data_IF_817986407673
#
_entry.id   IF_817986407673
#
_cell.length_a   1.000
_cell.length_b   1.000
_cell.length_c   1.000
_cell.angle_alpha   90.00
_cell.angle_beta   90.00
_cell.angle_gamma   90.00
#
_symmetry.space_group_name_H-M   'P 1'
#
loop_
_entity.id
_entity.type
_entity.pdbx_description
1 polymer ?
#
# COMPACT_ATOMS: atom_id res chain seq x y z
N UNK A 1 18.30 -15.09 10.43
CA UNK A 1 17.76 -13.68 10.75
C UNK A 1 17.21 -13.13 9.79
N UNK A 2 18.56 -13.02 8.45
CA UNK A 2 18.47 -11.92 7.41
C UNK A 2 17.52 -12.61 6.00
N UNK A 3 18.19 -14.34 5.77
CA UNK A 3 17.24 -14.67 5.09
C UNK A 3 15.61 -15.47 5.29
N UNK A 4 15.37 -15.39 6.40
CA UNK A 4 14.22 -15.48 7.53
C UNK A 4 13.19 -14.74 7.21
N UNK A 5 13.70 -13.21 7.75
CA UNK A 5 13.12 -12.11 7.81
C UNK A 5 12.29 -11.81 6.04
N UNK A 6 13.56 -11.95 5.48
CA UNK A 6 13.04 -11.49 3.38
C UNK A 6 12.15 -12.96 3.55
N UNK A 7 11.79 -14.01 3.53
CA UNK A 7 10.84 -15.00 3.69
C UNK A 7 9.48 -14.81 3.63
N UNK A 8 9.23 -14.28 5.17
CA UNK A 8 8.69 -13.56 5.75
C UNK A 8 7.62 -12.09 5.13
N UNK A 9 8.70 -11.50 4.39
CA UNK A 9 8.42 -10.24 3.97
C UNK A 9 7.67 -10.58 2.56
N UNK A 10 8.11 -11.63 1.77
CA UNK A 10 7.16 -12.38 0.51
C UNK A 10 6.22 -13.17 0.83
N UNK A 11 5.51 -13.28 2.12
CA UNK A 11 4.24 -13.74 2.50
C UNK A 11 3.24 -12.84 2.98
N UNK A 12 4.06 -11.73 3.39
CA UNK A 12 3.47 -10.31 3.91
C UNK A 12 2.87 -9.48 2.44
N UNK A 13 4.13 -9.92 1.26
CA UNK A 13 3.45 -9.04 0.20
C UNK A 13 2.47 -9.51 -0.22
N UNK A 14 2.34 -10.79 -0.21
CA UNK A 14 0.77 -11.57 -1.00
C UNK A 14 -0.19 -11.74 -0.02
N UNK A 15 0.27 -12.10 1.20
CA UNK A 15 -1.39 -11.72 2.43
C UNK A 15 -1.74 -10.78 2.95
N UNK A 16 -1.18 -9.67 3.00
CA UNK A 16 -1.31 -8.31 3.77
C UNK A 16 -0.63 -8.50 4.77
N UNK A 17 -0.54 -6.85 5.45
CA UNK A 17 -0.21 -6.51 7.44
C UNK A 17 -0.96 -7.04 8.03
N UNK A 18 -1.82 -8.55 7.91
CA UNK A 18 -2.62 -9.01 9.20
C UNK A 18 -2.06 -9.51 10.19
N UNK A 19 -2.42 -9.51 11.55
CA UNK A 19 -1.93 -10.67 12.52
C UNK A 19 -1.57 -11.42 11.95
N UNK A 20 -2.49 -12.38 11.36
CA UNK A 20 -2.06 -13.86 10.79
C UNK A 20 -0.96 -13.84 9.85
N UNK A 21 -0.78 -12.57 8.74
CA UNK A 21 0.35 -12.54 7.95
C UNK A 21 1.18 -12.54 8.41
N UNK A 22 1.54 -11.97 9.84
CA UNK A 22 2.81 -11.99 10.92
C UNK A 22 2.70 -13.07 11.33
N UNK A 23 1.73 -13.97 12.45
CA UNK A 23 1.73 -15.53 12.88
C UNK A 23 2.15 -16.27 12.14
N UNK A 24 1.55 -16.70 10.77
CA UNK A 24 1.99 -17.72 9.68
C UNK A 24 3.88 -17.54 9.49
N UNK A 25 4.30 -16.18 9.54
CA UNK A 25 5.61 -15.52 9.35
C UNK A 25 6.16 -15.73 10.29
N UNK A 26 5.82 -16.12 11.54
CA UNK A 26 6.65 -15.81 13.09
C UNK A 26 6.75 -17.73 13.25
N UNK A 27 5.50 -18.21 12.81
CA UNK A 27 5.66 -19.51 13.35
C UNK A 27 6.37 -20.61 12.10
N UNK A 28 6.39 -20.01 10.80
CA UNK A 28 7.45 -20.71 9.49
C UNK A 28 8.98 -20.28 9.86
N UNK A 29 9.25 -19.22 11.22
CA UNK A 29 10.49 -18.83 11.73
C UNK A 29 10.98 -19.46 13.02
N UNK A 30 10.10 -19.81 13.84
CA UNK A 30 10.02 -21.04 14.95
C UNK A 30 10.79 -22.01 15.15
N UNK A 31 10.45 -22.69 13.44
CA UNK A 31 10.49 -24.57 13.28
C UNK A 31 9.59 -25.10 14.67
N UNK A 32 8.21 -24.53 15.23
CA UNK A 32 8.11 -25.03 16.54
C UNK A 32 6.83 -25.76 15.86
N UNK A 33 6.40 -27.42 16.66
CA UNK A 33 5.60 -27.75 16.14
C UNK A 33 4.16 -27.51 16.65
N UNK A 34 2.82 -27.54 16.02
CA UNK A 34 1.58 -26.53 17.10
C UNK A 34 1.46 -27.23 17.98
N UNK A 35 0.73 -26.58 19.54
CA UNK A 35 0.56 -27.79 20.64
C UNK A 35 -1.19 -27.97 20.24
N UNK A 36 -1.08 -29.52 20.35
CA UNK A 36 -2.47 -30.34 20.41
C UNK A 36 -3.64 -29.78 21.32
N UNK A 37 -4.40 -29.29 20.18
CA UNK A 37 -5.81 -28.83 20.82
C UNK A 37 -6.51 -30.53 21.13
N UNK A 38 -6.57 -31.14 21.99
CA UNK A 38 -6.86 -32.13 22.86
C UNK A 38 -8.75 -32.37 22.40
N UNK A 39 -8.88 -33.02 21.25
CA UNK A 39 -10.46 -33.31 20.97
C UNK A 39 -10.66 -34.65 21.39
N UNK A 40 -11.68 -35.34 21.74
CA UNK A 40 -12.20 -36.20 22.30
C UNK A 40 -11.61 -37.73 21.64
N UNK A 41 -10.66 -38.83 22.56
CA UNK A 41 -10.17 -39.90 21.78
C UNK A 41 -11.48 -41.09 20.83
N UNK A 42 -11.50 -41.07 19.67
CA UNK A 42 -11.91 -42.20 18.90
C UNK A 42 -11.10 -42.69 18.60
N UNK A 43 -10.67 -44.01 18.69
CA UNK A 43 -9.68 -45.30 18.36
C UNK A 43 -9.64 -45.11 16.62
N UNK A 44 -8.54 -45.81 16.44
CA UNK A 44 -8.77 -46.42 15.26
C UNK A 44 -7.12 -46.35 14.42
N UNK A 45 -6.52 -47.49 14.68
CA UNK A 45 -5.24 -47.62 13.79
C UNK A 45 -5.62 -47.42 12.22
N UNK A 46 -5.32 -46.59 11.31
CA UNK A 46 -4.70 -47.07 10.43
C UNK A 46 -3.46 -46.17 9.42
N UNK A 47 -2.61 -46.57 9.37
CA UNK A 47 -1.42 -46.06 8.37
C UNK A 47 -2.10 -45.22 7.05
N UNK A 48 -1.76 -44.21 7.01
CA UNK A 48 -1.65 -43.64 5.49
C UNK A 48 -1.13 -42.23 5.85
N UNK A 49 -0.57 -41.46 4.48
CA UNK A 49 0.55 -40.04 4.56
C UNK A 49 -0.56 -39.51 4.74
N UNK A 50 0.27 -38.71 6.03
CA UNK A 50 -0.49 -37.14 6.65
C UNK A 50 0.44 -36.21 6.15
N UNK A 51 -0.13 -35.75 4.55
CA UNK A 51 -0.16 -34.53 3.90
C UNK A 51 -0.91 -33.72 5.21
N UNK A 52 0.44 -32.40 4.97
CA UNK A 52 -0.14 -31.31 6.50
C UNK A 52 -1.27 -30.21 6.10
N UNK A 53 -2.59 -30.90 7.03
CA UNK A 53 -4.11 -30.16 7.09
C UNK A 53 -3.18 -28.50 7.45
N UNK A 54 -2.82 -28.05 7.05
CA UNK A 54 -2.17 -26.80 7.57
C UNK A 54 -2.63 -25.72 6.35
N UNK A 55 -3.38 -26.10 5.51
CA UNK A 55 -3.93 -24.74 4.80
C UNK A 55 -5.53 -24.69 4.50
N UNK A 56 -6.65 -25.26 5.53
CA UNK A 56 -8.03 -25.66 5.44
C UNK A 56 -8.27 -24.84 6.59
N UNK A 57 -8.91 -23.45 5.61
CA UNK A 57 -9.56 -22.38 6.57
C UNK A 57 -9.20 -20.89 7.05
N UNK A 58 -9.12 -20.03 5.97
CA UNK A 58 -7.76 -18.91 6.52
C UNK A 58 -8.84 -18.02 7.91
N UNK A 59 -8.60 -17.46 8.67
CA UNK A 59 -9.38 -16.44 9.44
C UNK A 59 -10.08 -15.73 8.75
N UNK A 60 -11.27 -15.13 9.33
CA UNK A 60 -11.72 -14.35 8.53
C UNK A 60 -11.24 -12.90 9.22
N UNK A 61 -10.44 -12.17 8.46
CA UNK A 61 -9.93 -11.09 7.86
C UNK A 61 -10.83 -10.32 7.00
N UNK A 62 -11.75 -10.12 7.30
CA UNK A 62 -12.90 -9.21 6.37
C UNK A 62 -12.05 -7.65 6.14
N UNK A 63 -12.16 -8.45 4.68
CA UNK A 63 -11.67 -7.65 3.26
C UNK A 63 -12.85 -7.80 2.12
N UNK A 64 -13.22 -6.93 1.97
CA UNK A 64 -14.58 -7.05 1.02
C UNK A 64 -13.54 -7.35 -0.14
N UNK A 65 -14.22 -8.44 -0.68
CA UNK A 65 -14.45 -8.48 -2.34
C UNK A 65 -14.14 -7.45 -2.77
N UNK A 66 -13.63 -7.63 -4.11
CA UNK A 66 -14.39 -6.88 -5.22
C UNK A 66 -15.72 -6.70 -5.89
N UNK A 67 -16.56 -8.04 -5.50
CA UNK A 67 -17.98 -8.37 -5.36
C UNK A 67 -18.48 -7.46 -4.36
N UNK A 68 -18.54 -7.43 -3.62
CA UNK A 68 -18.60 -7.26 -1.91
C UNK A 68 -18.56 -5.59 -2.36
N UNK A 69 -17.30 -4.48 -2.36
CA UNK A 69 -17.46 -3.63 -2.81
C UNK A 69 -17.58 -2.76 -3.79
N UNK A 70 -18.43 -3.54 -4.79
CA UNK A 70 -19.18 -3.21 -5.84
C UNK A 70 -20.80 -3.45 -5.74
N UNK A 71 -21.11 -4.47 -4.43
CA UNK A 71 -22.68 -4.44 -3.74
C UNK A 71 -23.06 -3.04 -2.90
N UNK A 72 -21.46 -2.81 -1.89
CA UNK A 72 -21.63 -1.91 -1.17
C UNK A 72 -21.60 -0.25 -2.03
N UNK A 73 -21.10 -0.24 -2.74
CA UNK A 73 -21.53 0.81 -3.60
C UNK A 73 -22.12 1.23 -4.32
N UNK A 74 -22.91 0.27 -4.49
CA UNK A 74 -24.71 0.33 -5.16
C UNK A 74 -25.47 0.84 -3.93
N UNK A 75 -25.02 0.39 -3.51
CA UNK A 75 -26.33 0.89 -1.73
C UNK A 75 -25.72 2.07 -1.17
N UNK A 76 -24.85 2.69 -1.42
CA UNK A 76 -24.46 4.24 -1.03
C UNK A 76 -24.90 4.91 -2.35
N UNK A 77 -25.44 4.33 -3.77
CA UNK A 77 -25.78 5.07 -4.48
C UNK A 77 -24.67 5.82 -6.00
N UNK A 78 -24.02 4.67 -5.32
CA UNK A 78 -22.67 4.56 -6.18
C UNK A 78 -22.47 4.15 -7.51
N UNK A 79 -21.72 4.39 -8.88
CA UNK A 79 -22.08 3.73 -10.00
C UNK A 79 -20.96 2.68 -9.82
N UNK A 80 -21.20 1.14 -10.11
CA UNK A 80 -20.24 -0.07 -9.55
C UNK A 80 -19.56 0.24 -10.41
N UNK A 81 -19.81 0.25 -11.97
CA UNK A 81 -19.33 0.50 -13.10
C UNK A 81 -18.44 1.37 -12.60
N UNK A 82 -18.04 2.60 -12.34
CA UNK A 82 -17.43 3.82 -12.11
C UNK A 82 -16.25 3.32 -11.01
N UNK A 83 -16.77 2.51 -10.16
CA UNK A 83 -15.88 2.17 -9.03
C UNK A 83 -15.24 0.78 -9.84
N UNK A 84 -15.53 0.00 -10.02
CA UNK A 84 -14.86 -0.89 -11.16
C UNK A 84 -13.66 -0.27 -12.01
N UNK A 85 -13.95 0.48 -13.15
CA UNK A 85 -13.07 1.39 -13.48
C UNK A 85 -11.69 1.68 -12.24
N UNK A 86 -12.25 2.43 -11.04
CA UNK A 86 -11.26 3.37 -10.57
C UNK A 86 -10.23 2.32 -10.03
N UNK A 87 -10.92 0.99 -9.61
CA UNK A 87 -10.14 0.01 -9.03
C UNK A 87 -9.44 -0.61 -9.91
N UNK A 88 -9.61 -1.16 -11.13
CA UNK A 88 -8.39 -1.39 -12.38
C UNK A 88 -7.53 -0.04 -12.98
N UNK A 89 -8.04 0.87 -12.85
CA UNK A 89 -6.95 1.85 -13.23
C UNK A 89 -6.14 1.83 -12.19
N UNK A 90 -6.16 1.83 -10.87
CA UNK A 90 -4.88 1.84 -9.87
C UNK A 90 -4.20 0.30 -9.56
N UNK A 91 -5.36 -0.23 -10.10
CA UNK A 91 -4.26 -1.99 -9.86
C UNK A 91 -3.27 -2.16 -11.16
N UNK A 92 -3.62 -1.69 -12.55
CA UNK A 92 -2.55 -0.94 -13.85
C UNK A 92 -1.65 -0.54 -13.14
N UNK A 93 -1.63 0.77 -12.71
CA UNK A 93 -0.74 1.30 -12.53
C UNK A 93 0.24 1.24 -10.86
N UNK A 94 -0.04 0.40 -10.61
CA UNK A 94 0.48 -0.30 -9.28
C UNK A 94 1.18 -1.70 -10.10
N UNK A 95 1.02 -2.24 -11.17
CA UNK A 95 1.76 -3.45 -11.22
C UNK A 95 2.30 -2.92 -12.76
N UNK A 96 1.93 -1.78 -13.22
CA UNK A 96 2.33 -1.56 -14.81
C UNK A 96 2.92 0.02 -15.20
N UNK A 97 2.35 0.80 -14.67
CA UNK A 97 2.26 2.61 -15.35
C UNK A 97 3.14 3.02 -13.96
N UNK A 98 3.20 2.67 -13.22
CA UNK A 98 3.32 3.80 -11.68
C UNK A 98 2.45 4.62 -10.90
N UNK A 99 2.81 4.65 -9.86
CA UNK A 99 1.76 5.11 -9.07
C UNK A 99 1.16 6.90 -9.20
N UNK A 100 2.39 7.67 -9.54
CA UNK A 100 1.99 9.11 -9.58
C UNK A 100 0.86 9.39 -10.98
N UNK A 101 -0.16 10.30 -10.62
CA UNK A 101 -1.41 9.98 -11.10
C UNK A 101 -1.28 12.24 -11.05
N UNK A 102 -1.78 12.81 -12.61
CA UNK A 102 -2.29 13.93 -12.65
C UNK A 102 -3.80 13.95 -12.74
N UNK A 103 -4.34 15.28 -13.56
CA UNK A 103 -5.58 15.26 -13.74
C UNK A 103 -6.21 14.19 -15.03
N UNK A 104 -5.62 13.03 -14.66
CA UNK A 104 -6.12 11.45 -15.86
C UNK A 104 -7.49 11.38 -15.10
N UNK A 105 -8.00 11.42 -14.93
CA UNK A 105 -9.65 11.69 -14.27
C UNK A 105 -10.02 10.62 -15.94
N UNK A 106 -9.76 11.33 -16.84
CA UNK A 106 -9.73 10.76 -18.25
C UNK A 106 -9.90 9.44 -18.63
N UNK A 107 -8.45 8.62 -18.48
CA UNK A 107 -8.17 7.31 -18.77
C UNK A 107 -9.30 6.35 -17.67
N UNK A 108 -9.10 6.78 -16.56
CA UNK A 108 -10.79 6.36 -16.02
C UNK A 108 -11.98 6.25 -15.94
N UNK A 109 -12.26 7.50 -16.81
CA UNK A 109 -13.73 7.82 -17.53
C UNK A 109 -13.73 7.13 -18.50
N UNK A 110 -12.72 7.06 -19.58
CA UNK A 110 -12.77 5.95 -20.66
C UNK A 110 -12.69 4.44 -20.56
N UNK A 111 -12.16 4.19 -18.98
CA UNK A 111 -12.21 2.86 -18.65
C UNK A 111 -13.70 2.38 -18.54
N UNK A 112 -14.63 3.63 -17.23
CA UNK A 112 -15.63 3.03 -17.19
C UNK A 112 -16.96 3.33 -17.82
N UNK A 113 -16.12 4.02 -19.57
CA UNK A 113 -16.89 4.05 -20.31
C UNK A 113 -17.25 2.26 -20.87
N UNK A 114 -16.02 1.98 -21.44
CA UNK A 114 -16.27 0.85 -21.72
C UNK A 114 -16.57 -0.31 -20.89
N UNK A 115 -16.25 -0.12 -20.01
CA UNK A 115 -17.11 -1.17 -18.74
C UNK A 115 -18.17 -1.36 -19.00
N UNK A 116 -19.16 0.43 -18.53
CA UNK A 116 -20.50 0.25 -18.33
C UNK A 116 -21.77 0.23 -19.37
N UNK A 117 -20.22 0.39 -20.82
CA UNK A 117 -21.79 0.31 -22.53
C UNK A 117 -22.40 1.84 -22.20
N UNK A 118 -22.09 2.69 -21.23
CA UNK A 118 -22.89 4.35 -21.23
C UNK A 118 -22.11 5.27 -20.34
N UNK A 119 -22.46 6.85 -21.22
CA UNK A 119 -21.88 7.82 -20.63
C UNK A 119 -21.29 7.75 -19.28
N UNK A 120 -20.03 8.03 -18.41
CA UNK A 120 -19.54 8.50 -17.65
C UNK A 120 -19.21 10.31 -17.28
N UNK A 121 -19.71 10.60 -16.66
CA UNK A 121 -19.51 11.94 -16.15
C UNK A 121 -17.96 12.16 -15.57
N UNK A 122 -17.22 13.22 -15.54
CA UNK A 122 -16.01 13.30 -14.64
C UNK A 122 -16.74 13.49 -12.88
N UNK A 123 -17.80 13.79 -12.38
CA UNK A 123 -18.38 13.89 -11.15
C UNK A 123 -18.58 12.45 -10.64
N UNK A 124 -18.75 11.48 -11.75
CA UNK A 124 -19.05 9.83 -11.36
C UNK A 124 -17.76 9.53 -11.07
N UNK A 125 -16.62 9.66 -12.00
CA UNK A 125 -15.53 9.55 -11.01
C UNK A 125 -14.16 9.71 -9.83
N UNK A 126 -15.22 11.11 -9.66
CA UNK A 126 -15.08 11.75 -8.29
C UNK A 126 -15.54 11.20 -7.25
N UNK A 127 -16.94 10.89 -7.54
CA UNK A 127 -17.72 10.02 -6.28
C UNK A 127 -17.18 8.74 -6.11
N UNK A 128 -16.85 7.93 -6.93
CA UNK A 128 -16.09 6.77 -6.87
C UNK A 128 -14.58 6.62 -6.58
N UNK A 129 -14.24 7.89 -6.36
CA UNK A 129 -13.02 7.81 -5.84
C UNK A 129 -13.14 8.31 -3.96
N UNK A 130 -13.64 9.34 -4.33
CA UNK A 130 -14.44 9.48 -2.68
C UNK A 130 -15.13 8.62 -1.68
N UNK A 131 -15.50 7.91 -2.36
CA UNK A 131 -16.26 6.76 -1.96
C UNK A 131 -15.50 5.47 -1.58
N UNK A 132 -14.39 4.94 -2.09
CA UNK A 132 -13.52 3.99 -1.82
C UNK A 132 -12.05 4.60 -0.89
N UNK A 133 -12.35 6.19 -0.80
CA UNK A 133 -11.10 6.92 0.07
C UNK A 133 -11.67 6.39 1.54
N UNK A 134 -13.42 7.09 1.28
CA UNK A 134 -14.23 7.06 2.50
C UNK A 134 -14.42 5.20 3.23
N UNK A 135 -14.29 4.49 2.23
CA UNK A 135 -14.22 3.28 2.53
C UNK A 135 -12.99 2.29 2.71
N UNK A 136 -11.87 3.43 3.04
CA UNK A 136 -10.40 2.85 3.53
C UNK A 136 -9.56 1.55 2.62
N UNK A 137 -10.21 2.15 1.37
CA UNK A 137 -9.92 0.74 0.44
C UNK A 137 -8.67 1.66 -0.26
N UNK A 138 -8.64 2.94 -0.57
CA UNK A 138 -7.82 3.90 -1.56
C UNK A 138 -7.10 4.91 -0.43
N UNK A 139 -5.84 5.40 -0.85
CA UNK A 139 -5.16 6.49 -0.07
C UNK A 139 -4.85 7.02 -1.39
N UNK A 140 -4.90 8.74 -1.45
CA UNK A 140 -4.42 9.41 -2.19
C UNK A 140 -3.35 10.36 -1.51
N UNK A 141 -2.18 9.78 -1.82
CA UNK A 141 -0.56 10.74 -1.38
C UNK A 141 -0.35 12.16 -2.01
N UNK A 142 -0.59 13.34 -1.65
CA UNK A 142 -0.20 14.82 -2.13
C UNK A 142 1.13 15.19 -2.39
N UNK A 143 1.16 15.67 -3.81
CA UNK A 143 2.36 16.28 -3.57
C UNK A 143 2.67 17.31 -2.71
N UNK A 144 3.67 17.72 -2.29
CA UNK A 144 4.55 19.05 -1.01
C UNK A 144 4.84 20.03 -2.22
N UNK A 145 4.29 21.05 -2.23
CA UNK A 145 4.94 22.26 -3.65
C UNK A 145 5.74 22.96 -2.16
N UNK A 146 6.87 23.01 -2.63
CA UNK A 146 8.13 23.67 -1.76
C UNK A 146 7.60 24.95 -2.22
N UNK A 147 7.38 26.21 -1.77
CA UNK A 147 7.61 27.61 -1.90
C UNK A 147 9.28 27.91 -2.02
N UNK A 148 9.48 28.39 -3.58
CA UNK A 148 10.91 29.30 -3.46
C UNK A 148 10.19 30.75 -2.66
N UNK A 149 10.80 31.02 -1.81
CA UNK A 149 10.60 32.24 -0.82
C UNK A 149 9.55 32.46 0.34
N UNK A 150 9.88 32.77 1.16
CA UNK A 150 8.75 33.18 2.34
C UNK A 150 7.88 34.77 2.16
N UNK A 151 7.22 34.33 1.21
CA UNK A 151 6.02 35.89 1.17
C UNK A 151 5.18 35.77 0.07
N UNK A 152 3.92 35.33 0.43
CA UNK A 152 2.80 34.82 -0.76
C UNK A 152 1.50 34.34 -0.34
N UNK A 153 1.65 34.16 1.56
CA UNK A 153 -0.01 34.12 1.66
C UNK A 153 -0.53 35.15 1.69
N UNK A 154 -1.34 34.58 0.45
CA UNK A 154 -2.24 35.86 -0.17
C UNK A 154 -2.94 35.32 -1.19
N UNK A 155 -2.39 34.85 -2.49
CA UNK A 155 -3.14 34.13 -3.41
C UNK A 155 -4.10 32.70 -2.88
N UNK A 156 -5.58 32.50 -3.15
CA UNK A 156 -6.30 31.88 -3.82
C UNK A 156 -5.22 31.21 -4.56
N UNK A 157 -4.99 29.89 -3.70
CA UNK A 157 -4.63 28.61 -5.14
C UNK A 157 -5.76 28.65 -5.94
N UNK A 158 -5.42 29.08 -6.65
CA UNK A 158 -6.43 27.95 -8.21
C UNK A 158 -5.88 26.75 -8.06
N UNK A 159 -6.97 26.08 -8.52
CA UNK A 159 -7.34 24.54 -7.99
C UNK A 159 -6.43 23.92 -9.05
N UNK A 160 -4.67 24.46 -9.44
CA UNK A 160 -4.32 23.80 -10.52
C UNK A 160 -3.74 22.49 -10.39
N UNK A 161 -4.12 21.52 -10.47
CA UNK A 161 -4.00 20.01 -9.96
C UNK A 161 -2.26 19.84 -10.00
N UNK A 162 -1.83 19.25 -8.58
CA UNK A 162 -0.48 18.64 -8.34
C UNK A 162 -1.28 17.26 -8.26
N UNK A 163 0.19 16.70 -8.82
CA UNK A 163 0.18 15.09 -9.02
C UNK A 163 -0.15 14.80 -7.53
N UNK A 164 -0.79 13.58 -7.85
CA UNK A 164 -0.85 12.62 -6.47
C UNK A 164 -0.63 11.47 -7.00
N UNK A 165 -0.40 10.42 -6.07
CA UNK A 165 -0.06 8.83 -5.73
C UNK A 165 -1.32 8.16 -5.63
N UNK A 166 -1.94 7.50 -6.00
CA UNK A 166 -2.92 6.57 -5.63
C UNK A 166 -2.21 4.93 -5.21
N UNK A 167 -2.96 5.02 -3.96
CA UNK A 167 -2.26 3.58 -3.33
C UNK A 167 -3.60 3.09 -2.43
N UNK A 168 -3.29 1.72 -2.63
CA UNK A 168 -4.34 0.88 -1.99
C UNK A 168 -3.66 0.52 -0.50
N UNK A 169 -4.88 0.35 0.30
CA UNK A 169 -4.63 0.70 1.77
C UNK A 169 -4.19 -0.96 2.72
N UNK A 170 -4.44 -1.64 1.35
CA UNK A 170 -3.93 -3.06 1.72
C UNK A 170 -3.71 -3.56 0.37
N UNK A 171 -2.03 -4.43 0.49
CA UNK A 171 -2.15 -4.93 -1.21
C UNK A 171 -3.08 -5.86 -1.46
N UNK A 172 -3.54 -6.59 -1.02
CA UNK A 172 -4.62 -7.61 -1.31
C UNK A 172 -5.52 -6.89 -1.80
N UNK A 173 -6.41 -5.62 -1.97
CA UNK A 173 -7.27 -5.00 -2.52
C UNK A 173 -6.57 -4.63 -4.19
N UNK A 174 -5.04 -4.10 -4.36
CA UNK A 174 -4.26 -4.20 -5.08
C UNK A 174 -4.38 -5.81 -6.10
N UNK A 175 -4.03 -6.87 -5.28
CA UNK A 175 -4.35 -7.71 -5.62
C UNK A 175 -5.42 -7.89 -6.58
N UNK A 176 -6.39 -8.17 -5.84
CA UNK A 176 -7.96 -8.35 -6.25
C UNK A 176 -8.51 -7.84 -7.04
N UNK A 177 -8.62 -6.12 -7.64
CA UNK A 177 -8.42 -5.91 -8.18
C UNK A 177 -7.84 -6.01 -9.28
N UNK A 178 -6.45 -6.67 -9.50
CA UNK A 178 -5.57 -6.99 -10.85
C UNK A 178 -6.05 -7.96 -11.38
N UNK A 179 -6.87 -9.12 -10.08
CA UNK A 179 -7.24 -10.56 -10.76
C UNK A 179 -8.09 -10.33 -11.27
N UNK A 180 -9.13 -9.33 -10.54
CA UNK A 180 -10.64 -9.26 -10.89
C UNK A 180 -10.44 -8.17 -12.91
N UNK A 181 -9.45 -7.44 -12.78
CA UNK A 181 -9.07 -6.91 -14.21
C UNK A 181 -9.04 -7.83 -15.12
N UNK A 182 -7.72 -8.81 -15.06
CA UNK A 182 -7.47 -9.92 -15.82
C UNK A 182 -8.64 -10.93 -15.85
N UNK A 183 -9.42 -10.98 -15.09
CA UNK A 183 -10.47 -11.98 -15.57
C UNK A 183 -11.75 -11.66 -16.64
N UNK A 184 -12.07 -10.45 -15.94
CA UNK A 184 -13.25 -9.35 -16.78
C UNK A 184 -12.73 -9.07 -17.88
N UNK A 185 -11.50 -8.60 -17.98
CA UNK A 185 -11.24 -7.57 -19.46
C UNK A 185 -10.51 -8.81 -20.77
N UNK A 186 -9.82 -9.49 -20.11
CA UNK A 186 -8.99 -10.79 -20.95
C UNK A 186 -9.61 -12.23 -21.06
N UNK A 187 -10.32 -12.23 -20.14
CA UNK A 187 -10.88 -13.74 -19.78
C UNK A 187 -9.86 -14.99 -18.85
N UNK A 188 -9.08 -14.18 -18.55
CA UNK A 188 -7.82 -14.92 -17.74
C UNK A 188 -8.49 -15.44 -16.42
N UNK A 189 -8.46 -16.48 -16.09
CA UNK A 189 -8.66 -17.78 -14.44
C UNK A 189 -8.24 -16.67 -13.69
N UNK A 190 -9.08 -16.75 -12.63
CA UNK A 190 -8.52 -16.21 -11.27
C UNK A 190 -6.86 -16.58 -10.54
N UNK A 191 -6.96 -18.12 -11.09
CA UNK A 191 -5.83 -18.77 -11.04
C UNK A 191 -4.81 -18.63 -11.52
N UNK A 192 -4.70 -18.69 -12.63
CA UNK A 192 -4.00 -17.99 -14.05
C UNK A 192 -3.64 -16.26 -13.38
N UNK A 193 -4.35 -15.68 -13.02
CA UNK A 193 -3.71 -14.11 -12.67
C UNK A 193 -2.92 -14.40 -11.87
N UNK A 194 -3.20 -14.87 -10.52
CA UNK A 194 -2.83 -15.27 -8.80
C UNK A 194 -1.53 -15.46 -9.44
N UNK A 195 -1.38 -16.57 -9.94
CA UNK A 195 0.02 -17.27 -10.66
C UNK A 195 1.20 -16.44 -11.06
N UNK A 196 0.70 -15.16 -12.25
CA UNK A 196 1.14 -14.20 -12.45
C UNK A 196 1.56 -13.35 -11.91
N UNK A 197 0.83 -12.55 -11.27
CA UNK A 197 1.33 -11.70 -9.63
C UNK A 197 1.91 -12.57 -9.28
N UNK A 198 1.68 -13.91 -8.40
CA UNK A 198 2.73 -14.41 -7.50
C UNK A 198 4.48 -14.42 -8.05
N UNK A 199 4.25 -15.03 -9.53
CA UNK A 199 5.73 -14.65 -10.57
C UNK A 199 6.43 -13.54 -10.10
N UNK A 200 5.85 -12.56 -10.67
CA UNK A 200 5.93 -11.41 -10.79
C UNK A 200 6.62 -10.68 -9.27
N UNK A 201 5.82 -10.75 -8.46
CA UNK A 201 6.19 -10.89 -7.17
C UNK A 201 7.30 -10.92 -6.52
N UNK A 202 7.51 -12.77 -6.76
CA UNK A 202 8.02 -13.55 -6.15
C UNK A 202 9.79 -13.57 -6.61
N UNK A 203 9.48 -13.02 -8.18
CA UNK A 203 10.60 -13.67 -9.32
C UNK A 203 11.59 -12.84 -9.92
N UNK A 204 10.37 -11.52 -9.89
CA UNK A 204 10.82 -10.37 -10.53
C UNK A 204 10.56 -8.91 -10.12
N UNK A 205 11.54 -9.18 -8.50
CA UNK A 205 11.12 -8.10 -7.89
C UNK A 205 11.14 -6.24 -8.74
N UNK A 206 12.06 -6.13 -9.37
CA UNK A 206 12.80 -4.80 -10.15
C UNK A 206 11.34 -4.53 -11.33
N UNK A 207 10.39 -5.67 -11.62
CA UNK A 207 8.99 -5.14 -12.30
C UNK A 207 8.25 -5.21 -11.08
N UNK A 208 8.14 -5.48 -10.04
CA UNK A 208 7.19 -4.93 -9.33
C UNK A 208 7.25 -3.51 -7.98
N UNK A 209 8.40 -3.00 -8.80
CA UNK A 209 8.84 -1.73 -7.58
C UNK A 209 7.61 -0.77 -7.72
N UNK A 210 7.09 -1.11 -8.55
CA UNK A 210 5.39 0.06 -8.31
C UNK A 210 4.41 -0.57 -7.45
N UNK A 211 4.60 -1.49 -6.89
CA UNK A 211 3.88 -2.25 -5.95
C UNK A 211 4.45 -2.54 -4.63
N UNK A 212 6.01 -2.50 -4.45
CA UNK A 212 6.27 -2.49 -3.22
C UNK A 212 6.67 -0.98 -2.57
N UNK A 213 6.60 0.06 -3.51
CA UNK A 213 6.15 1.70 -3.16
C UNK A 213 4.72 1.44 -2.92
N UNK A 214 3.92 0.64 -3.30
CA UNK A 214 2.48 1.22 -2.72
C UNK A 214 2.21 0.43 -1.49
N UNK A 215 2.69 -0.65 -1.03
CA UNK A 215 2.93 -1.25 0.35
C UNK A 215 3.67 -0.29 1.36
N UNK A 216 4.86 0.68 0.71
CA UNK A 216 5.67 0.76 1.42
C UNK A 216 5.20 2.68 2.36
N UNK A 217 4.23 2.92 1.03
CA UNK A 217 3.39 4.24 1.10
C UNK A 217 2.27 3.91 2.44
N UNK A 218 1.16 2.49 1.99
CA UNK A 218 0.48 2.28 2.85
C UNK A 218 1.05 2.29 3.91
N UNK A 219 1.78 1.52 4.64
CA UNK A 219 2.26 1.44 6.03
C UNK A 219 2.82 2.81 6.32
N UNK A 220 3.95 3.37 5.52
CA UNK A 220 3.53 4.63 6.01
C UNK A 220 2.82 5.55 6.27
N UNK A 221 1.54 5.59 5.70
CA UNK A 221 0.42 6.45 6.03
C UNK A 221 -0.31 5.55 7.16
N UNK A 222 -0.30 4.28 7.58
CA UNK A 222 -1.19 3.69 8.39
C UNK A 222 -0.22 3.66 9.52
N UNK A 223 0.66 3.74 9.89
CA UNK A 223 1.86 3.69 11.18
C UNK A 223 1.68 5.05 11.78
N UNK A 224 2.00 6.56 11.00
CA UNK A 224 1.75 7.70 11.41
C UNK A 224 -0.06 7.63 11.79
N UNK A 225 -0.77 7.41 11.43
CA UNK A 225 -2.26 7.77 11.52
C UNK A 225 -2.38 6.86 13.10
N UNK A 226 -2.02 5.58 13.00
CA UNK A 226 -1.84 4.90 14.37
C UNK A 226 -1.49 5.55 15.51
N UNK A 227 0.21 5.89 15.39
CA UNK A 227 0.47 7.06 15.87
C UNK A 227 -0.11 7.96 16.77
N UNK A 228 -0.79 9.09 15.88
CA UNK A 228 -1.54 10.26 15.89
C UNK A 228 -2.79 9.83 16.63
N UNK A 229 -3.35 8.90 16.58
CA UNK A 229 -4.96 8.66 16.75
C UNK A 229 -5.06 7.58 18.72
N UNK A 230 -3.39 7.19 18.69
CA UNK A 230 -3.36 6.65 19.73
C UNK A 230 -4.89 5.23 20.03
N UNK A 231 -4.71 4.20 21.02
CA UNK A 231 -5.30 3.44 21.27
C UNK A 231 -6.63 3.82 21.86
N UNK A 232 -7.01 4.75 22.28
CA UNK A 232 -8.00 5.53 23.37
C UNK A 232 -9.55 6.45 22.17
N UNK A 233 -8.54 6.96 20.78
CA UNK A 233 -9.94 7.28 20.22
C UNK A 233 -9.36 7.84 19.02
N UNK A 234 -9.54 6.99 18.18
CA UNK A 234 -9.73 7.20 16.43
C UNK A 234 -10.78 8.07 16.10
N UNK A 235 -10.25 9.56 16.15
CA UNK A 235 -11.04 10.93 16.24
C UNK A 235 -11.59 10.36 14.77
N UNK A 236 -12.76 10.07 14.66
CA UNK A 236 -13.25 10.10 12.85
C UNK A 236 -13.60 10.29 11.88
N UNK A 237 -12.68 11.85 11.94
CA UNK A 237 -12.59 12.82 11.19
C UNK A 237 -11.32 12.86 10.24
N UNK A 238 -10.05 12.10 10.66
CA UNK A 238 -8.73 12.38 10.17
C UNK A 238 -8.64 10.93 9.07
N UNK A 239 -8.50 10.71 8.15
CA UNK A 239 -8.15 10.09 6.89
C UNK A 239 -6.55 9.92 6.94
N UNK A 240 -5.90 8.74 7.02
CA UNK A 240 -4.27 8.84 7.01
C UNK A 240 -3.39 9.33 6.19
N UNK A 241 -3.72 9.62 5.02
CA UNK A 241 -3.27 10.22 4.12
C UNK A 241 -2.80 11.66 4.19
N UNK A 242 -3.80 11.93 4.90
CA UNK A 242 -3.66 13.72 5.52
C UNK A 242 -2.13 14.16 6.16
N UNK A 243 -1.45 13.12 6.68
CA UNK A 243 -0.22 13.19 6.99
C UNK A 243 1.00 12.71 6.28
N UNK A 244 0.90 12.41 5.20
CA UNK A 244 1.75 12.14 3.99
C UNK A 244 1.91 12.67 3.11
N UNK A 245 2.95 13.19 2.31
CA UNK A 245 2.80 13.66 1.43
C UNK A 245 3.86 13.23 0.63
N UNK A 246 4.32 13.43 -0.86
CA UNK A 246 5.48 13.14 -1.42
C UNK A 246 5.84 14.58 -2.17
N UNK A 247 7.31 14.24 -2.30
CA UNK A 247 8.15 15.38 -2.85
C UNK A 247 8.79 15.16 -3.88
N UNK A 248 8.10 16.57 -5.02
CA UNK A 248 9.00 15.76 -6.42
C UNK A 248 9.33 17.74 -6.68
N UNK A 249 10.93 17.94 -6.54
CA UNK A 249 11.72 18.42 -6.19
C UNK A 249 13.42 18.77 -6.91
N UNK A 250 13.38 18.30 -7.82
CA UNK A 250 15.09 17.64 -7.83
C UNK A 250 15.20 16.21 -7.05
N UNK A 251 14.81 16.09 -5.79
CA UNK A 251 15.17 14.96 -5.37
C UNK A 251 14.14 13.48 -5.50
N UNK A 252 13.13 14.04 -5.94
CA UNK A 252 12.02 12.96 -5.85
C UNK A 252 12.21 12.20 -4.53
N UNK A 253 11.15 12.24 -3.79
CA UNK A 253 11.21 11.32 -2.30
C UNK A 253 9.90 10.98 -2.07
N UNK A 254 9.63 9.78 -1.66
CA UNK A 254 8.31 9.37 -2.21
C UNK A 254 7.82 9.74 -0.81
N UNK A 255 8.06 9.95 0.38
CA UNK A 255 7.22 10.15 1.70
C UNK A 255 7.55 11.73 2.46
N UNK A 256 7.10 12.54 2.51
CA UNK A 256 7.14 13.52 3.64
C UNK A 256 6.10 13.18 4.72
N UNK A 257 6.57 13.38 6.13
CA UNK A 257 5.36 13.03 7.33
C UNK A 257 5.58 14.29 7.49
N UNK A 258 4.09 14.76 8.33
CA UNK A 258 3.89 15.37 8.99
C UNK A 258 3.11 15.53 10.18
N UNK A 259 3.69 15.59 11.40
CA UNK A 259 2.31 15.05 12.47
C UNK A 259 2.76 16.62 13.29
N UNK A 260 1.18 16.73 14.00
CA UNK A 260 1.32 18.05 14.70
C UNK A 260 1.24 17.01 15.99
N UNK A 261 1.85 17.97 17.08
CA UNK A 261 2.23 17.51 18.42
C UNK A 261 2.06 18.59 19.42
N UNK A 262 1.77 18.47 20.36
CA UNK A 262 1.65 19.50 21.65
C UNK A 262 2.66 20.52 21.86
N UNK A 263 3.98 19.58 21.67
CA UNK A 263 5.38 20.21 22.21
C UNK A 263 6.25 20.39 20.82
N UNK A 264 5.63 20.39 19.71
CA UNK A 264 5.90 20.97 18.26
C UNK A 264 5.34 19.98 17.33
N UNK A 265 5.47 20.39 16.07
CA UNK A 265 5.59 19.46 15.15
C UNK A 265 6.95 18.47 14.81
N UNK A 266 6.59 17.19 14.35
CA UNK A 266 7.56 16.06 13.93
C UNK A 266 7.59 16.11 12.52
N UNK A 267 8.30 15.97 11.68
CA UNK A 267 8.66 16.09 10.53
C UNK A 267 9.72 14.72 9.73
N UNK A 268 9.72 14.10 9.09
CA UNK A 268 10.48 13.20 8.88
C UNK A 268 10.46 12.53 6.84
N UNK A 269 11.05 12.40 6.41
CA UNK A 269 11.72 12.47 4.95
C UNK A 269 11.31 10.54 5.02
N UNK A 270 10.43 9.71 4.28
CA UNK A 270 10.64 8.65 3.97
C UNK A 270 10.88 8.02 2.40
N UNK A 271 12.09 7.18 2.36
CA UNK A 271 12.14 6.79 0.61
C UNK A 271 12.61 5.70 0.87
N UNK A 272 11.84 4.81 -0.08
CA UNK A 272 12.16 3.44 -0.82
C UNK A 272 13.09 3.09 -1.96
N UNK A 273 13.59 1.95 -1.80
CA UNK A 273 13.86 1.70 -3.16
C UNK A 273 13.91 0.06 -2.87
N UNK A 274 14.29 -0.72 -3.45
CA UNK A 274 14.51 -2.21 -4.09
C UNK A 274 16.15 -2.71 -3.95
N UNK A 275 16.98 -1.68 -4.34
CA UNK A 275 18.32 -2.21 -3.77
C UNK A 275 18.83 -0.77 -3.31
N UNK A 276 20.27 -0.71 -2.70
CA UNK A 276 20.69 -0.19 -2.34
C UNK A 276 21.37 0.94 -3.63
N UNK A 277 20.86 2.19 -3.09
CA UNK A 277 21.47 3.27 -4.16
C UNK A 277 22.11 4.45 -3.11
N UNK A 278 23.81 4.81 -3.83
CA UNK A 278 23.77 5.78 -2.96
C UNK A 278 22.95 7.21 -3.71
N UNK A 279 22.51 7.59 -4.72
CA UNK A 279 22.42 8.22 -5.11
C UNK A 279 21.00 8.96 -4.63
N UNK A 280 19.74 8.08 -4.29
CA UNK A 280 18.96 7.97 -3.32
C UNK A 280 19.56 8.40 -1.83
N UNK A 281 20.28 7.92 -1.16
CA UNK A 281 20.98 8.78 0.01
C UNK A 281 21.07 10.10 -0.30
N UNK A 282 21.83 10.20 -0.94
CA UNK A 282 22.39 11.66 -1.51
C UNK A 282 20.89 12.78 -1.67
N UNK A 283 20.08 12.50 -2.50
CA UNK A 283 18.91 13.13 -2.40
C UNK A 283 18.36 13.53 -1.25
N UNK A 284 18.48 12.37 -0.36
CA UNK A 284 17.25 12.18 0.56
C UNK A 284 18.12 12.99 1.81
N UNK A 285 19.56 13.07 2.12
CA UNK A 285 20.09 14.02 2.74
C UNK A 285 20.39 15.61 2.40
N UNK A 286 20.38 15.93 1.32
CA UNK A 286 19.82 16.92 0.34
C UNK A 286 18.54 17.62 0.81
N UNK A 287 17.59 16.85 0.53
CA UNK A 287 15.96 16.97 0.60
C UNK A 287 15.68 17.47 2.57
N UNK A 288 16.68 16.50 3.06
CA UNK A 288 16.51 16.73 4.77
C UNK A 288 17.20 18.05 5.40
N UNK A 289 18.93 18.11 4.48
CA UNK A 289 18.86 19.23 5.25
C UNK A 289 18.22 20.75 4.88
N UNK A 290 17.51 20.89 3.58
CA UNK A 290 16.74 21.95 2.81
C UNK A 290 15.31 22.13 3.93
N UNK A 291 14.55 20.99 4.32
CA UNK A 291 14.09 21.38 5.24
C UNK A 291 13.98 20.98 6.46
N UNK A 292 15.19 21.05 7.16
CA UNK A 292 15.95 20.90 8.58
C UNK A 292 15.28 19.70 9.24
N UNK A 293 15.19 18.20 8.66
CA UNK A 293 14.28 17.28 8.90
C UNK A 293 15.44 16.48 9.07
N UNK A 294 15.19 14.60 9.18
CA UNK A 294 15.82 13.58 9.25
C UNK A 294 15.09 12.88 7.80
N UNK A 295 15.77 11.99 7.23
CA UNK A 295 15.08 11.02 6.28
C UNK A 295 14.93 9.22 6.79
N UNK A 296 14.86 8.66 6.61
CA UNK A 296 14.76 7.53 6.57
C UNK A 296 14.62 6.79 5.72
N UNK A 297 15.89 6.02 5.12
CA UNK A 297 15.72 5.42 3.78
C UNK A 297 15.39 3.34 3.84
N UNK A 298 14.37 3.48 3.11
CA UNK A 298 14.37 1.75 3.57
C UNK A 298 14.45 1.26 2.36
N UNK A 299 15.47 0.25 2.46
CA UNK A 299 16.15 -0.90 1.42
C UNK A 299 15.30 -1.95 1.16
N UNK A 300 14.74 -2.69 0.12
CA UNK A 300 14.21 -4.07 0.10
C UNK A 300 15.53 -5.11 0.35
N UNK A 301 16.51 -4.92 -0.70
CA UNK A 301 17.67 -5.87 -1.22
C UNK A 301 18.78 -5.39 -0.10
N UNK A 302 19.71 -5.95 0.25
CA UNK A 302 20.93 -5.95 0.72
C UNK A 302 20.84 -4.41 1.72
N UNK A 303 19.77 -3.91 2.69
CA UNK A 303 19.69 -3.06 3.30
C UNK A 303 20.43 -3.28 4.59
N UNK A 304 21.50 -2.23 5.20
CA UNK A 304 21.93 -2.67 6.66
C UNK A 304 21.49 -1.55 7.29
N UNK A 305 21.28 -1.50 9.09
CA UNK A 305 21.02 -0.39 9.74
C UNK A 305 22.97 0.81 9.47
N UNK A 306 22.13 1.84 8.72
CA UNK A 306 23.34 2.83 8.66
C UNK A 306 22.94 4.33 9.28
N UNK A 307 23.83 5.17 9.40
CA UNK A 307 23.68 6.45 10.07
C UNK A 307 24.35 7.32 9.00
N UNK A 308 23.93 8.02 8.33
CA UNK A 308 25.19 8.84 7.69
C UNK A 308 24.41 10.11 7.13
N UNK A 309 25.24 11.02 8.15
CA UNK A 309 24.43 11.98 8.57
C UNK A 309 22.82 12.36 8.97
N UNK A 310 21.69 12.96 8.59
CA UNK A 310 20.47 12.95 8.74
C UNK A 310 19.79 11.80 7.81
N UNK A 311 20.35 10.94 7.37
CA UNK A 311 19.80 9.75 6.07
C UNK A 311 19.87 8.46 7.46
N UNK A 312 18.87 8.10 7.83
CA UNK A 312 19.39 6.64 8.54
C UNK A 312 18.70 5.42 7.09
N UNK A 313 19.70 4.69 6.67
CA UNK A 313 19.30 3.82 5.79
C UNK A 313 18.78 2.44 6.83
N UNK A 314 17.70 1.49 6.63
CA UNK A 314 17.65 0.20 6.95
C UNK A 314 17.10 -1.00 6.08
N UNK A 315 16.46 -1.64 6.59
CA UNK A 315 16.20 -3.04 5.53
C UNK A 315 14.70 -2.60 5.66
N UNK A 316 13.84 -2.83 5.01
CA UNK A 316 12.27 -2.62 4.46
C UNK A 316 11.58 -3.11 5.64
N UNK A 317 12.12 -4.72 5.97
CA UNK A 317 11.27 -5.59 6.89
C UNK A 317 11.27 -4.43 8.38
N UNK A 318 12.69 -3.80 8.75
CA UNK A 318 13.03 -3.79 9.90
C UNK A 318 12.12 -1.95 10.43
N UNK A 319 11.82 -1.04 8.60
CA UNK A 319 10.98 -0.25 8.82
C UNK A 319 9.78 -0.69 8.74
N UNK A 320 9.17 -1.89 8.60
CA UNK A 320 7.79 -1.71 8.82
C UNK A 320 7.78 -2.48 10.37
N UNK A 321 8.46 -2.64 11.32
CA UNK A 321 8.29 -3.05 12.55
C UNK A 321 8.70 -1.97 13.34
N UNK A 322 9.11 -0.85 12.69
CA UNK A 322 8.83 0.50 13.63
C UNK A 322 8.50 1.68 13.67
N UNK A 323 7.29 1.36 12.73
CA UNK A 323 6.04 2.14 12.32
C UNK A 323 4.22 1.29 13.33
#
# INVERSE_FOLDING_TARGET
>A
MKDQLDEVLKYYLLYGGTAWGIELTARCLSNEEPPHVAGPAVGGHHSDKRESKLCQEPPVAFFDTIDEILEDAREYGVRPEVVKAVLYSAAERVFEKGLEVGDKYEEVRNLAQDIANVKVETNDVETAIEYLRKSHILFTIRMKKLSKSPKEEGGRDSKSDSPFKIVFSDPRYALGAYMHYQHTLYGTTYVDAYYKVKDEIMGQLDKSAHYLESIFLANVALGVYALVTGHDRPDRGHLPDKFVKYLKNGWEIDAYVTIKRRDGPISFLAEFSINYDRSHVEKCSEAANRLNTYCIYAVYRGGEVRLEGKVLTTPLSLFFALL
#
